data_IF_776150502844
#
_entry.id   IF_776150502844
#
_cell.length_a   1.000
_cell.length_b   1.000
_cell.length_c   1.000
_cell.angle_alpha   90.00
_cell.angle_beta   90.00
_cell.angle_gamma   90.00
#
_symmetry.space_group_name_H-M   'P 1'
#
loop_
_entity.id
_entity.type
_entity.pdbx_description
1 polymer ?
#
# COMPACT_ATOMS: atom_id res chain seq x y z
N UNK A 1 2.38 -75.11 14.81
CA UNK A 1 2.71 -73.43 14.68
C UNK A 1 2.68 -73.32 13.17
N UNK A 2 1.70 -71.82 12.78
CA UNK A 2 1.70 -71.53 11.53
C UNK A 2 0.30 -71.47 11.60
N UNK A 3 -0.78 -70.30 11.69
CA UNK A 3 -2.05 -70.20 11.19
C UNK A 3 -2.31 -69.72 9.58
N UNK A 4 -2.98 -69.98 8.53
CA UNK A 4 -3.26 -69.33 7.70
C UNK A 4 -4.89 -69.06 7.87
N UNK A 5 -5.07 -67.80 7.74
CA UNK A 5 -6.80 -67.58 7.43
C UNK A 5 -6.71 -66.38 6.76
N UNK A 6 -7.66 -66.63 5.54
CA UNK A 6 -8.40 -66.17 4.43
C UNK A 6 -8.56 -65.10 4.31
N UNK A 7 -8.51 -64.03 3.35
CA UNK A 7 -8.76 -62.95 3.20
C UNK A 7 -9.66 -62.72 1.94
N UNK A 8 -10.88 -62.10 2.26
CA UNK A 8 -12.36 -61.79 1.42
C UNK A 8 -11.79 -61.23 1.09
N UNK A 9 -12.50 -60.77 -1.00
CA UNK A 9 -12.29 -59.97 -1.55
C UNK A 9 -13.61 -58.69 -1.48
N UNK A 10 -12.87 -57.68 -1.85
CA UNK A 10 -14.28 -56.42 -1.81
C UNK A 10 -14.30 -55.72 -3.27
N UNK A 11 -14.77 -56.48 -4.09
CA UNK A 11 -15.35 -55.58 -5.24
C UNK A 11 -15.71 -53.50 -5.15
N UNK A 12 -14.99 -53.14 -5.75
CA UNK A 12 -14.57 -51.48 -6.40
C UNK A 12 -15.23 -51.58 -7.82
N UNK A 13 -16.17 -51.06 -7.54
CA UNK A 13 -17.30 -50.03 -8.48
C UNK A 13 -16.49 -48.97 -8.80
N UNK A 14 -16.14 -48.85 -10.10
CA UNK A 14 -15.75 -47.68 -11.61
C UNK A 14 -17.12 -47.29 -11.99
N UNK A 15 -17.57 -45.74 -11.31
CA UNK A 15 -18.14 -44.78 -11.77
C UNK A 15 -17.54 -44.20 -12.85
N UNK A 16 -17.43 -43.86 -14.19
CA UNK A 16 -17.13 -42.93 -15.31
C UNK A 16 -18.12 -41.92 -15.17
N UNK A 17 -17.61 -40.72 -14.73
CA UNK A 17 -18.83 -39.49 -14.73
C UNK A 17 -17.96 -38.68 -16.09
N UNK A 18 -18.39 -38.48 -17.35
CA UNK A 18 -18.43 -37.86 -18.56
C UNK A 18 -18.60 -36.14 -18.24
N UNK A 19 -17.40 -35.51 -18.00
CA UNK A 19 -17.89 -33.93 -18.20
C UNK A 19 -17.45 -33.71 -19.88
N UNK A 20 -18.82 -33.03 -19.86
CA UNK A 20 -19.59 -31.30 -20.54
C UNK A 20 -18.35 -30.86 -20.89
N UNK A 21 -17.89 -29.81 -21.90
CA UNK A 21 -17.11 -28.99 -21.94
C UNK A 21 -17.85 -27.45 -21.17
N UNK A 22 -17.25 -26.91 -20.14
CA UNK A 22 -17.41 -25.69 -19.72
C UNK A 22 -17.94 -24.64 -20.72
N UNK A 23 -18.38 -24.03 -20.68
CA UNK A 23 -19.69 -22.91 -21.22
C UNK A 23 -18.92 -21.77 -20.59
N UNK A 24 -18.51 -20.68 -21.94
CA UNK A 24 -17.80 -19.11 -21.66
C UNK A 24 -18.61 -18.47 -20.71
N UNK A 25 -18.13 -17.96 -19.92
CA UNK A 25 -18.03 -17.30 -18.55
C UNK A 25 -19.42 -15.82 -19.51
N UNK A 26 -20.76 -15.70 -19.36
CA UNK A 26 -21.07 -14.66 -19.52
C UNK A 26 -20.98 -13.37 -18.54
N UNK A 27 -21.05 -12.22 -18.94
CA UNK A 27 -20.39 -11.23 -18.39
C UNK A 27 -21.15 -10.49 -17.35
N UNK A 28 -20.91 -10.76 -16.47
CA UNK A 28 -21.31 -10.33 -15.02
C UNK A 28 -21.58 -9.18 -14.81
N UNK A 29 -22.80 -8.41 -15.22
CA UNK A 29 -23.67 -7.09 -15.49
C UNK A 29 -23.09 -6.58 -14.25
N UNK A 30 -21.99 -5.35 -14.26
CA UNK A 30 -21.90 -4.43 -12.69
C UNK A 30 -23.09 -3.79 -12.32
N UNK A 31 -23.04 -3.94 -10.94
CA UNK A 31 -24.01 -3.51 -9.97
C UNK A 31 -24.25 -2.27 -10.28
N UNK A 32 -25.28 -0.97 -10.52
CA UNK A 32 -25.03 0.25 -10.24
C UNK A 32 -24.59 0.73 -8.60
N UNK A 33 -23.89 1.92 -9.16
CA UNK A 33 -23.52 2.21 -7.80
C UNK A 33 -24.59 2.55 -6.78
N UNK A 34 -24.64 2.05 -5.65
CA UNK A 34 -25.85 2.62 -4.56
C UNK A 34 -25.21 3.77 -4.65
N UNK A 35 -26.77 5.19 -4.75
CA UNK A 35 -26.08 6.76 -4.11
C UNK A 35 -25.41 6.71 -2.98
N UNK A 36 -24.17 7.10 -2.54
CA UNK A 36 -23.61 7.52 -0.97
C UNK A 36 -24.82 8.72 -0.93
N UNK A 37 -24.57 8.47 0.66
CA UNK A 37 -25.48 9.65 1.19
C UNK A 37 -24.46 11.11 0.33
N UNK A 38 -25.63 11.92 0.80
CA UNK A 38 -25.35 13.56 0.64
C UNK A 38 -24.22 13.81 1.26
N UNK A 39 -22.30 14.48 1.02
CA UNK A 39 -22.00 14.89 1.36
C UNK A 39 -21.49 15.18 2.92
N UNK A 40 -20.43 15.46 3.25
CA UNK A 40 -20.45 16.01 4.54
C UNK A 40 -21.07 17.15 5.08
N UNK A 41 -22.06 17.38 5.93
CA UNK A 41 -22.43 18.47 6.58
C UNK A 41 -21.50 19.18 7.22
N UNK A 42 -21.65 20.45 6.60
CA UNK A 42 -20.25 21.50 6.64
C UNK A 42 -20.11 21.98 8.45
N UNK A 43 -18.65 21.60 8.88
CA UNK A 43 -18.49 21.90 10.38
C UNK A 43 -18.93 20.46 11.22
N UNK A 44 -19.13 19.43 10.74
CA UNK A 44 -19.58 18.17 11.30
C UNK A 44 -18.65 17.10 10.91
N UNK A 45 -18.51 15.89 11.97
CA UNK A 45 -18.06 15.19 11.51
C UNK A 45 -19.11 13.76 11.54
N UNK A 46 -18.87 12.75 10.37
CA UNK A 46 -20.69 11.82 10.03
C UNK A 46 -19.71 10.49 9.53
N UNK A 47 -20.50 9.47 9.86
CA UNK A 47 -20.51 8.45 9.59
C UNK A 47 -21.39 7.42 9.78
N UNK A 48 -21.86 6.44 8.74
CA UNK A 48 -22.91 5.38 8.78
C UNK A 48 -23.11 4.05 8.51
N UNK A 49 -22.81 3.60 10.05
CA UNK A 49 -22.43 2.18 10.31
C UNK A 49 -23.22 1.29 9.09
N UNK A 50 -24.17 2.07 8.72
CA UNK A 50 -24.80 0.56 7.99
C UNK A 50 -24.73 0.73 6.50
N UNK A 51 -23.84 1.82 6.26
CA UNK A 51 -23.04 1.75 4.73
C UNK A 51 -21.80 0.84 4.19
N UNK A 52 -21.68 -0.02 4.52
CA UNK A 52 -20.27 -1.38 4.16
C UNK A 52 -20.07 -1.25 2.58
N UNK A 53 -18.55 -0.58 2.80
CA UNK A 53 -18.15 0.01 1.37
C UNK A 53 -16.38 -1.18 1.10
N UNK A 54 -16.74 -2.32 1.41
CA UNK A 54 -16.32 -3.28 1.16
C UNK A 54 -14.86 -4.07 2.33
N UNK A 55 -14.21 -5.12 1.95
CA UNK A 55 -12.95 -5.33 2.79
C UNK A 55 -11.63 -4.24 2.58
N UNK A 56 -10.96 -4.18 3.51
CA UNK A 56 -9.86 -3.29 3.28
C UNK A 56 -8.82 -3.99 3.44
N UNK A 57 -8.51 -4.22 2.20
CA UNK A 57 -7.22 -5.12 1.10
C UNK A 57 -6.08 -5.00 2.31
N UNK A 58 -5.30 -6.12 3.33
CA UNK A 58 -4.64 -6.10 4.28
C UNK A 58 -3.03 -5.53 3.94
N UNK A 59 -2.57 -5.52 2.02
CA UNK A 59 -1.65 -5.07 1.56
C UNK A 59 -1.28 -3.85 1.25
N UNK A 60 -2.36 -3.08 2.07
CA UNK A 60 -2.23 -1.29 2.76
C UNK A 60 -1.61 -1.25 3.38
N UNK A 61 -0.83 -2.03 4.26
CA UNK A 61 0.15 -2.08 5.52
C UNK A 61 1.00 -2.59 5.36
N UNK A 62 1.56 -1.69 4.14
CA UNK A 62 2.89 -2.11 3.67
C UNK A 62 4.49 -1.57 3.72
N UNK A 63 5.36 -1.82 3.44
CA UNK A 63 6.75 -1.18 3.72
C UNK A 63 7.60 -1.85 2.62
N UNK A 64 8.63 -0.79 2.25
CA UNK A 64 10.25 -1.53 1.34
C UNK A 64 10.95 -1.93 2.72
N UNK A 65 12.19 -3.08 2.06
CA UNK A 65 12.71 -3.05 2.74
C UNK A 65 14.16 -4.01 1.78
N UNK A 66 15.48 -3.14 2.21
CA UNK A 66 16.74 -2.79 1.72
C UNK A 66 17.40 -4.07 1.95
N UNK A 67 18.01 -4.59 0.85
CA UNK A 67 19.58 -5.11 1.09
C UNK A 67 20.52 -4.50 2.23
N UNK A 68 20.43 -3.60 1.87
CA UNK A 68 21.23 -2.75 2.96
C UNK A 68 20.59 -2.43 4.08
N UNK A 69 19.50 -2.44 4.41
CA UNK A 69 18.53 -2.10 5.73
C UNK A 69 19.66 -2.66 7.19
N UNK A 70 19.51 -4.10 6.50
CA UNK A 70 20.33 -4.71 7.79
C UNK A 70 19.37 -4.74 9.40
N UNK A 71 18.06 -4.88 9.12
CA UNK A 71 17.48 -4.50 11.17
C UNK A 71 18.35 -5.50 12.18
N UNK A 72 18.38 -4.13 12.95
CA UNK A 72 19.38 -4.87 14.02
C UNK A 72 18.59 -5.84 15.02
N UNK A 73 19.13 -6.32 16.00
CA UNK A 73 18.85 -6.89 16.84
C UNK A 73 17.72 -7.01 17.69
N UNK A 74 18.50 -5.87 18.35
CA UNK A 74 17.21 -4.82 19.53
C UNK A 74 16.10 -4.03 18.37
N UNK A 75 15.73 -3.99 17.07
CA UNK A 75 14.95 -3.53 16.58
C UNK A 75 13.75 -4.60 16.05
N UNK A 76 13.92 -5.96 16.25
CA UNK A 76 13.18 -7.30 16.06
C UNK A 76 12.48 -7.33 17.04
N UNK A 77 11.83 -6.82 17.93
CA UNK A 77 10.74 -7.01 18.50
C UNK A 77 9.82 -5.67 18.65
N UNK A 78 10.10 -4.62 18.02
CA UNK A 78 9.41 -3.54 17.29
C UNK A 78 8.74 -4.18 16.08
N UNK A 79 9.84 -4.34 15.45
CA UNK A 79 9.15 -5.26 13.67
C UNK A 79 7.78 -6.20 14.04
N UNK A 80 8.26 -7.29 14.93
CA UNK A 80 7.14 -8.43 14.95
C UNK A 80 6.05 -7.71 15.34
N UNK A 81 5.86 -6.33 16.12
CA UNK A 81 5.01 -5.91 16.72
C UNK A 81 4.38 -4.49 15.65
N UNK A 82 5.02 -5.01 14.70
CA UNK A 82 4.36 -3.68 13.77
C UNK A 82 3.33 -3.26 13.17
N UNK A 83 2.83 -4.71 12.75
CA UNK A 83 1.57 -4.94 12.06
C UNK A 83 1.51 -4.22 10.59
N UNK A 84 2.79 -4.29 9.76
CA UNK A 84 2.59 -4.80 8.79
C UNK A 84 2.33 -6.00 8.05
N UNK A 85 2.13 -5.72 7.50
CA UNK A 85 1.17 -7.38 6.37
C UNK A 85 2.27 -7.65 4.92
N UNK A 86 3.14 -6.36 4.46
CA UNK A 86 3.14 -6.71 2.90
C UNK A 86 4.54 -5.83 3.00
N UNK A 87 5.55 -6.50 2.23
CA UNK A 87 6.72 -6.12 1.95
C UNK A 87 7.47 -6.11 1.17
N UNK A 88 7.92 -4.84 0.06
CA UNK A 88 8.19 -4.86 -1.37
C UNK A 88 10.08 -5.15 -0.90
N UNK A 89 10.73 -5.69 -1.79
CA UNK A 89 12.37 -6.03 -1.96
C UNK A 89 12.63 -6.54 -3.28
N UNK A 90 14.17 -5.72 -3.38
CA UNK A 90 14.96 -5.40 -2.45
C UNK A 90 14.80 -3.66 -2.26
N UNK A 91 13.74 -3.35 -3.04
CA UNK A 91 13.42 -1.96 -3.11
C UNK A 91 14.23 -0.77 -3.74
N UNK A 92 13.76 0.58 -4.01
CA UNK A 92 14.74 1.06 -5.30
C UNK A 92 15.33 0.97 -5.73
N UNK A 93 16.65 1.64 -6.24
CA UNK A 93 17.22 1.35 -7.90
C UNK A 93 18.10 0.27 -7.37
N UNK A 94 18.63 -0.04 -6.21
CA UNK A 94 19.61 -1.43 -6.05
C UNK A 94 19.07 -2.31 -6.75
N UNK A 95 17.97 -2.92 -6.26
CA UNK A 95 17.43 -3.96 -7.24
C UNK A 95 17.84 -4.25 -9.09
N UNK A 96 18.13 -2.52 -9.72
CA UNK A 96 17.95 -2.57 -11.17
C UNK A 96 19.11 -2.61 -11.44
N UNK A 97 20.45 -1.93 -10.42
CA UNK A 97 21.74 -2.18 -10.55
C UNK A 97 22.20 -3.96 -10.32
N UNK A 98 21.81 -4.55 -9.77
CA UNK A 98 22.57 -6.03 -9.19
C UNK A 98 21.40 -6.77 -8.97
N UNK A 99 21.61 -8.03 -9.53
CA UNK A 99 20.98 -9.17 -9.66
C UNK A 99 20.89 -9.82 -8.10
N UNK A 100 19.41 -10.44 -7.30
CA UNK A 100 19.52 -10.91 -5.72
C UNK A 100 20.31 -12.30 -6.35
N UNK A 101 21.08 -12.14 -5.32
CA UNK A 101 21.01 -13.52 -4.64
C UNK A 101 20.23 -14.45 -3.88
N UNK A 102 20.51 -16.03 -4.13
CA UNK A 102 19.58 -16.97 -3.73
C UNK A 102 19.91 -16.57 -1.71
N UNK A 103 20.95 -16.23 -1.41
CA UNK A 103 20.50 -15.83 -0.05
C UNK A 103 20.18 -14.47 0.19
N UNK A 104 19.84 -13.52 -0.49
CA UNK A 104 19.47 -12.78 0.19
C UNK A 104 17.96 -12.98 -0.10
N UNK A 105 16.93 -13.58 -1.28
CA UNK A 105 16.07 -14.08 -1.28
C UNK A 105 15.62 -14.99 -0.04
N UNK A 106 16.31 -15.86 0.74
CA UNK A 106 16.42 -16.58 2.16
C UNK A 106 16.18 -15.89 2.75
N UNK A 107 17.13 -15.02 3.14
CA UNK A 107 17.33 -14.16 4.27
C UNK A 107 15.61 -12.60 4.24
N UNK A 108 15.37 -12.70 3.19
CA UNK A 108 14.21 -11.27 2.98
C UNK A 108 12.89 -12.54 3.38
N UNK A 109 13.13 -14.42 3.23
CA UNK A 109 12.13 -14.56 3.37
C UNK A 109 11.65 -15.04 5.37
N UNK A 110 12.76 -15.07 5.65
CA UNK A 110 13.32 -15.36 6.69
C UNK A 110 12.43 -14.17 7.87
N UNK A 111 12.83 -13.01 7.29
CA UNK A 111 12.70 -11.35 7.59
C UNK A 111 10.50 -11.53 7.25
N UNK A 112 10.16 -11.93 6.17
CA UNK A 112 8.74 -11.56 5.90
C UNK A 112 7.80 -12.26 6.59
N UNK A 113 8.45 -14.24 6.82
CA UNK A 113 7.96 -15.12 7.70
C UNK A 113 7.35 -14.83 9.33
N UNK A 114 8.95 -13.39 9.92
CA UNK A 114 8.09 -13.27 11.26
C UNK A 114 6.80 -12.05 11.47
N UNK A 115 6.46 -11.87 10.28
CA UNK A 115 5.06 -10.84 10.97
C UNK A 115 4.27 -11.79 9.89
N UNK A 116 4.59 -13.09 9.11
CA UNK A 116 3.55 -13.35 7.95
C UNK A 116 2.78 -12.37 7.19
N UNK A 117 4.10 -11.94 6.53
CA UNK A 117 4.04 -10.62 5.61
C UNK A 117 3.97 -11.50 3.77
N UNK A 118 2.80 -10.55 3.41
CA UNK A 118 2.54 -10.90 2.08
C UNK A 118 4.33 -10.59 1.28
N UNK A 119 4.72 -10.71 -0.05
CA UNK A 119 5.93 -10.37 -0.15
C UNK A 119 5.90 -9.74 -1.81
N UNK A 120 6.53 -8.87 -2.04
CA UNK A 120 6.70 -8.34 -3.67
C UNK A 120 7.68 -8.32 -3.69
N UNK A 121 8.07 -8.90 -5.04
CA UNK A 121 10.01 -8.68 -5.24
C UNK A 121 9.86 -8.51 -6.82
N UNK A 122 10.84 -7.28 -6.86
CA UNK A 122 11.11 -6.46 -8.36
C UNK A 122 12.56 -7.55 -9.07
N UNK A 123 12.05 -7.64 -10.04
CA UNK A 123 13.20 -8.16 -11.19
C UNK A 123 14.08 -7.19 -11.68
N UNK A 124 15.93 -7.32 -11.99
CA UNK A 124 16.38 -6.46 -12.38
C UNK A 124 16.09 -6.27 -13.59
N UNK A 125 15.37 -5.21 -14.23
CA UNK A 125 15.17 -4.63 -15.53
C UNK A 125 16.40 -3.89 -16.30
N UNK A 126 16.95 -2.98 -15.89
CA UNK A 126 17.69 -2.35 -16.37
C UNK A 126 19.18 -2.72 -16.85
N UNK A 127 19.75 -4.24 -15.92
CA UNK A 127 21.35 -4.71 -16.23
C UNK A 127 20.37 -6.45 -16.58
N UNK A 128 19.64 -6.83 -16.22
CA UNK A 128 19.23 -8.40 -16.40
C UNK A 128 18.89 -8.46 -17.45
N UNK A 129 18.35 -9.87 -17.73
CA UNK A 129 17.70 -10.67 -18.39
C UNK A 129 16.64 -11.19 -18.06
N UNK A 130 15.62 -11.78 -19.35
CA UNK A 130 14.46 -12.20 -19.08
C UNK A 130 14.37 -13.90 -18.46
N UNK A 131 16.08 -14.12 -18.80
CA UNK A 131 16.31 -15.48 -18.18
C UNK A 131 16.73 -16.01 -17.02
N UNK A 132 17.70 -14.65 -16.54
CA UNK A 132 17.65 -14.01 -15.17
C UNK A 132 16.81 -14.02 -14.32
N UNK A 133 15.11 -13.38 -14.49
CA UNK A 133 14.55 -13.10 -13.99
C UNK A 133 13.31 -14.63 -13.79
N UNK A 134 13.53 -15.22 -14.73
CA UNK A 134 12.70 -16.79 -14.44
C UNK A 134 13.70 -17.69 -13.67
N UNK A 135 15.09 -17.69 -14.00
CA UNK A 135 15.98 -18.22 -12.77
C UNK A 135 15.82 -17.37 -10.98
N UNK A 136 15.92 -16.62 -10.95
CA UNK A 136 15.08 -15.88 -9.90
C UNK A 136 13.62 -16.16 -9.13
N UNK A 137 13.07 -16.63 -10.31
CA UNK A 137 11.24 -16.91 -9.68
C UNK A 137 11.21 -18.48 -9.42
N UNK A 138 12.22 -18.98 -10.72
CA UNK A 138 12.07 -20.56 -10.35
C UNK A 138 12.86 -20.99 -8.63
N UNK A 139 14.01 -20.09 -8.72
CA UNK A 139 14.74 -20.46 -7.24
C UNK A 139 13.79 -20.07 -6.49
N UNK A 140 12.90 -19.30 -6.08
CA UNK A 140 11.86 -18.32 -5.34
C UNK A 140 11.14 -19.69 -5.00
N UNK A 141 10.29 -20.27 -5.76
CA UNK A 141 9.08 -20.71 -6.13
C UNK A 141 8.89 -22.07 -6.13
N UNK A 142 9.66 -22.51 -7.01
CA UNK A 142 9.75 -24.05 -7.51
C UNK A 142 10.95 -24.75 -5.97
N UNK A 143 12.36 -24.06 -6.31
CA UNK A 143 12.90 -24.70 -5.18
C UNK A 143 12.45 -24.58 -4.22
N UNK A 144 12.38 -23.35 -3.41
CA UNK A 144 12.14 -23.02 -2.29
C UNK A 144 10.89 -23.29 -1.68
N UNK A 145 9.71 -22.85 -2.41
CA UNK A 145 8.49 -23.11 -2.33
C UNK A 145 7.96 -22.07 -1.40
N UNK A 146 8.37 -20.61 -1.82
CA UNK A 146 7.93 -19.50 -0.96
C UNK A 146 6.77 -19.03 -1.39
N UNK A 147 5.90 -19.59 -2.53
CA UNK A 147 4.84 -18.99 -3.05
C UNK A 147 4.76 -17.38 -3.28
N UNK A 148 6.05 -16.78 -3.60
CA UNK A 148 6.01 -15.44 -3.46
C UNK A 148 5.18 -15.44 -5.15
N UNK A 149 3.32 -14.64 -5.10
CA UNK A 149 2.34 -14.15 -5.97
C UNK A 149 2.63 -12.85 -6.80
N UNK A 150 3.60 -11.69 -5.99
CA UNK A 150 3.35 -10.00 -6.86
C UNK A 150 4.78 -10.17 -7.16
N UNK A 151 5.44 -9.77 -8.27
CA UNK A 151 6.36 -9.60 -9.05
C UNK A 151 6.20 -8.40 -9.83
N UNK A 152 7.47 -7.00 -9.24
CA UNK A 152 7.68 -6.05 -10.59
C UNK A 152 8.66 -6.45 -11.43
N UNK A 153 8.53 -5.21 -12.28
CA UNK A 153 9.59 -5.64 -13.28
C UNK A 153 10.15 -4.43 -13.72
N UNK A 154 11.24 -3.94 -12.83
CA UNK A 154 12.24 -3.09 -13.09
C UNK A 154 11.33 -2.01 -11.75
N UNK A 155 12.32 -0.91 -11.21
CA UNK A 155 12.15 -0.08 -10.51
C UNK A 155 12.19 1.07 -11.35
N UNK A 156 11.51 2.27 -11.44
CA UNK A 156 11.72 3.82 -11.95
C UNK A 156 12.02 3.54 -12.99
N UNK A 157 11.91 2.96 -13.89
CA UNK A 157 12.10 3.10 -15.39
C UNK A 157 12.36 4.17 -16.22
N UNK A 158 11.31 5.25 -15.77
CA UNK A 158 11.49 6.55 -16.44
C UNK A 158 12.75 7.44 -15.66
N UNK A 159 13.33 6.79 -15.13
CA UNK A 159 14.87 7.36 -14.61
C UNK A 159 16.21 6.85 -15.13
N UNK A 160 15.94 5.67 -16.10
CA UNK A 160 17.27 5.14 -16.80
C UNK A 160 18.11 5.73 -17.68
N UNK A 161 16.91 6.31 -18.09
CA UNK A 161 17.57 7.46 -19.31
C UNK A 161 18.55 9.00 -18.46
N UNK A 162 18.78 8.86 -16.97
CA UNK A 162 19.38 9.74 -16.18
C UNK A 162 20.73 8.62 -15.86
N UNK A 163 20.71 7.53 -16.10
CA UNK A 163 21.98 6.93 -15.91
C UNK A 163 23.35 7.07 -16.54
N UNK A 164 24.62 7.60 -15.88
CA UNK A 164 25.87 7.60 -16.85
C UNK A 164 26.37 6.72 -17.83
N UNK A 165 25.63 5.27 -18.13
CA UNK A 165 25.88 4.11 -18.85
C UNK A 165 24.78 4.14 -20.09
N UNK A 166 23.96 4.88 -19.89
CA UNK A 166 22.76 5.21 -20.94
C UNK A 166 23.05 5.80 -21.93
N UNK A 167 22.67 6.18 -23.25
CA UNK A 167 22.69 7.21 -24.13
C UNK A 167 21.63 7.53 -23.35
N UNK A 168 21.96 9.06 -23.67
CA UNK A 168 20.53 9.88 -23.41
C UNK A 168 19.81 9.91 -24.99
N UNK A 169 18.59 9.42 -24.30
CA UNK A 169 17.53 9.17 -25.63
C UNK A 169 16.75 7.68 -25.79
N UNK A 170 18.40 7.15 -25.76
CA UNK A 170 17.99 5.23 -26.30
C UNK A 170 17.14 4.50 -24.87
N UNK A 171 16.47 5.01 -24.23
CA UNK A 171 15.46 4.60 -23.04
C UNK A 171 14.52 5.31 -22.94
N UNK A 172 13.72 5.16 -24.14
CA UNK A 172 12.30 5.27 -23.97
C UNK A 172 11.39 5.02 -23.98
N UNK A 173 9.78 5.24 -23.94
CA UNK A 173 8.60 4.51 -23.73
C UNK A 173 8.58 3.03 -24.59
N UNK A 174 8.81 3.29 -26.07
CA UNK A 174 8.56 2.09 -26.95
C UNK A 174 9.79 0.96 -26.50
N UNK A 175 11.06 1.14 -26.40
CA UNK A 175 12.27 0.28 -25.92
C UNK A 175 11.35 -0.04 -24.40
N UNK A 176 11.63 0.46 -23.62
CA UNK A 176 11.17 0.14 -21.79
C UNK A 176 10.29 -0.73 -22.29
N UNK A 177 9.09 -0.70 -23.05
CA UNK A 177 7.16 -1.03 -23.05
C UNK A 177 8.05 -2.76 -23.67
N UNK A 178 8.31 -2.77 -25.03
CA UNK A 178 8.99 -4.19 -25.69
C UNK A 178 9.79 -5.23 -24.19
N UNK A 179 10.40 -4.19 -23.59
CA UNK A 179 11.78 -4.89 -23.28
C UNK A 179 11.12 -5.29 -22.27
N UNK A 180 10.11 -4.77 -21.02
CA UNK A 180 8.90 -4.71 -20.20
C UNK A 180 8.29 -6.17 -20.29
N UNK A 181 7.72 -6.31 -21.21
CA UNK A 181 6.85 -7.27 -22.19
C UNK A 181 7.50 -8.67 -22.48
N UNK A 182 8.64 -8.71 -22.65
CA UNK A 182 9.67 -9.42 -23.24
C UNK A 182 10.00 -10.75 -21.23
N UNK A 183 10.14 -9.59 -20.48
CA UNK A 183 10.42 -10.19 -19.53
C UNK A 183 9.06 -10.79 -18.30
N UNK A 184 7.66 -9.78 -18.85
CA UNK A 184 6.39 -10.23 -18.60
C UNK A 184 6.17 -11.87 -19.18
N UNK A 185 6.27 -12.07 -20.32
CA UNK A 185 6.00 -12.75 -20.82
C UNK A 185 7.10 -14.20 -20.71
N UNK A 186 8.18 -14.03 -20.39
CA UNK A 186 9.24 -15.54 -20.18
C UNK A 186 8.85 -15.74 -18.40
N UNK A 187 8.59 -14.40 -17.45
CA UNK A 187 8.01 -14.77 -16.00
C UNK A 187 6.80 -15.66 -16.60
N UNK A 188 5.61 -15.40 -17.16
CA UNK A 188 4.51 -15.71 -16.74
C UNK A 188 4.35 -17.34 -17.44
N UNK A 189 5.36 -17.12 -18.91
CA UNK A 189 5.51 -18.68 -19.42
C UNK A 189 6.24 -19.99 -18.21
N UNK A 190 6.69 -19.67 -17.02
CA UNK A 190 7.01 -20.12 -16.40
C UNK A 190 6.34 -20.59 -15.12
N UNK A 191 5.70 -19.29 -14.65
CA UNK A 191 4.74 -19.61 -13.84
C UNK A 191 4.07 -18.77 -14.07
N UNK A 192 2.63 -19.35 -14.90
CA UNK A 192 1.08 -18.57 -14.87
C UNK A 192 0.51 -17.68 -13.77
N UNK A 193 0.68 -18.36 -12.64
CA UNK A 193 0.22 -18.10 -11.43
C UNK A 193 0.37 -16.80 -10.71
N UNK A 194 1.74 -16.24 -11.20
CA UNK A 194 2.60 -14.98 -10.59
C UNK A 194 1.86 -13.61 -11.30
N UNK A 195 1.06 -12.21 -10.53
CA UNK A 195 0.63 -11.15 -10.63
C UNK A 195 1.69 -10.14 -10.91
N UNK A 196 1.66 -9.33 -11.95
CA UNK A 196 2.68 -8.84 -12.42
C UNK A 196 1.77 -7.16 -12.10
N UNK A 197 3.34 -6.34 -11.32
CA UNK A 197 2.86 -5.22 -10.77
C UNK A 197 3.85 -4.28 -11.53
N UNK A 198 3.55 -2.70 -12.08
CA UNK A 198 3.58 -1.84 -13.01
C UNK A 198 3.26 -1.08 -13.24
N UNK A 199 3.94 0.17 -13.73
CA UNK A 199 5.43 -0.17 -14.11
C UNK A 199 5.98 0.63 -13.09
N UNK A 200 5.96 0.70 -12.05
CA UNK A 200 6.60 1.24 -10.94
C UNK A 200 7.38 2.43 -11.32
N UNK A 201 6.57 3.51 -11.73
CA UNK A 201 7.09 5.05 -12.22
C UNK A 201 7.44 5.87 -11.02
N UNK A 202 8.41 6.82 -11.31
CA UNK A 202 8.99 7.76 -10.36
C UNK A 202 8.35 8.43 -9.57
N UNK A 203 8.88 9.11 -8.30
CA UNK A 203 8.79 9.71 -7.10
C UNK A 203 7.79 10.85 -7.45
N UNK A 204 7.53 11.63 -8.72
CA UNK A 204 6.38 12.73 -8.47
C UNK A 204 4.89 12.60 -8.75
N UNK A 205 4.36 11.22 -9.54
CA UNK A 205 2.94 11.31 -10.09
C UNK A 205 2.04 11.84 -9.26
N UNK A 206 1.11 12.65 -10.01
CA UNK A 206 0.33 13.24 -9.77
C UNK A 206 -1.26 13.10 -10.58
N UNK A 207 -2.26 14.12 -10.34
CA UNK A 207 -3.48 14.07 -10.86
C UNK A 207 -3.62 14.54 -12.05
N UNK A 208 -1.51 15.57 -12.07
CA UNK A 208 -1.91 16.55 -13.17
C UNK A 208 -1.45 15.99 -14.50
N UNK A 209 -1.66 15.09 -15.26
CA UNK A 209 -1.13 14.44 -16.17
C UNK A 209 -0.25 15.35 -17.09
N UNK A 210 0.02 16.95 -16.79
CA UNK A 210 1.07 17.53 -17.47
C UNK A 210 2.76 17.43 -16.53
N UNK A 211 2.42 17.17 -15.40
CA UNK A 211 3.83 17.09 -14.46
C UNK A 211 3.81 15.17 -14.36
N UNK A 212 3.55 14.37 -14.60
CA UNK A 212 3.72 13.27 -14.75
C UNK A 212 4.73 13.11 -15.60
N UNK A 213 5.61 11.84 -15.38
CA UNK A 213 7.03 11.55 -16.44
C UNK A 213 6.56 11.25 -17.88
N UNK A 214 7.51 12.14 -18.17
CA UNK A 214 7.25 12.04 -20.32
C UNK A 214 8.72 11.23 -20.59
N UNK A 215 8.75 11.03 -21.54
CA UNK A 215 9.95 10.09 -22.36
C UNK A 215 10.45 11.61 -23.30
N UNK A 216 11.64 11.13 -23.79
CA UNK A 216 12.22 12.61 -24.41
C UNK A 216 11.86 13.13 -25.29
N UNK A 217 10.48 12.44 -26.21
CA UNK A 217 9.83 12.97 -26.99
C UNK A 217 8.14 13.64 -26.60
N UNK A 218 8.01 13.35 -25.25
CA UNK A 218 7.11 14.14 -24.70
C UNK A 218 5.50 13.05 -24.92
N UNK A 219 6.12 12.00 -24.55
CA UNK A 219 5.32 11.05 -24.56
C UNK A 219 5.10 9.87 -23.59
N UNK A 220 3.54 9.92 -22.87
CA UNK A 220 3.43 9.61 -21.13
C UNK A 220 4.05 8.18 -20.78
N UNK A 221 4.61 8.26 -19.59
CA UNK A 221 4.94 6.83 -19.26
C UNK A 221 4.30 5.62 -18.85
N UNK A 222 3.05 6.56 -18.19
CA UNK A 222 1.70 5.59 -17.66
C UNK A 222 1.09 4.81 -18.96
N UNK A 223 0.54 6.50 -19.71
CA UNK A 223 0.06 6.00 -20.84
C UNK A 223 0.33 4.72 -21.87
N UNK A 224 1.78 4.90 -22.32
CA UNK A 224 2.28 4.41 -23.21
C UNK A 224 2.85 2.77 -22.88
N UNK A 225 2.73 2.51 -21.27
CA UNK A 225 2.91 1.68 -20.55
C UNK A 225 1.51 0.71 -20.89
N UNK A 226 0.43 1.42 -20.10
CA UNK A 226 -1.10 0.70 -20.49
C UNK A 226 -1.18 0.31 -21.44
N UNK A 227 -1.19 0.94 -22.78
CA UNK A 227 -1.55 0.51 -24.58
C UNK A 227 -0.93 -0.39 -24.44
N UNK A 228 1.13 -0.65 -24.40
CA UNK A 228 1.32 -1.80 -24.52
C UNK A 228 1.43 -2.99 -24.32
N UNK A 229 1.58 -2.86 -22.33
CA UNK A 229 1.48 -3.81 -21.60
C UNK A 229 -0.18 -3.49 -20.60
N UNK A 230 -1.07 -3.51 -20.83
CA UNK A 230 -2.19 -3.38 -20.20
C UNK A 230 -3.35 -4.65 -20.12
N UNK A 231 -3.23 -5.78 -21.18
CA UNK A 231 -2.96 -6.85 -21.13
C UNK A 231 -2.51 -8.23 -20.00
N UNK A 232 -1.45 -7.31 -19.93
CA UNK A 232 -0.22 -8.59 -19.45
C UNK A 232 0.08 -7.78 -17.48
N UNK A 233 -0.19 -6.86 -17.11
CA UNK A 233 0.06 -6.09 -16.01
C UNK A 233 -1.21 -6.54 -15.50
N UNK A 234 -1.30 -7.06 -13.61
CA UNK A 234 -2.27 -7.12 -13.20
C UNK A 234 -2.81 -6.43 -12.20
N UNK A 235 -1.63 -5.78 -12.04
CA UNK A 235 -1.95 -4.49 -10.59
C UNK A 235 -0.84 -3.50 -11.35
N UNK A 236 -1.48 -2.28 -11.17
CA UNK A 236 -0.84 -0.95 -12.05
C UNK A 236 -0.27 -0.35 -10.83
N UNK A 237 0.99 0.11 -10.88
CA UNK A 237 2.15 0.46 -9.53
C UNK A 237 2.22 2.16 -10.00
N UNK A 238 2.53 3.37 -8.88
CA UNK A 238 3.16 4.20 -8.99
C UNK A 238 4.11 4.34 -8.05
N UNK A 239 5.04 5.35 -7.79
CA UNK A 239 5.79 6.00 -6.70
C UNK A 239 4.90 7.58 -6.01
N UNK A 240 5.25 8.08 -5.16
CA UNK A 240 4.84 9.17 -4.80
C UNK A 240 5.67 9.78 -3.58
N UNK A 241 6.15 11.12 -3.91
CA UNK A 241 6.94 10.94 -2.78
C UNK A 241 7.09 13.22 -2.62
N UNK A 242 6.29 13.47 -2.36
CA UNK A 242 5.58 15.22 -2.85
C UNK A 242 6.86 16.26 -2.44
N UNK A 243 7.44 15.97 -1.67
CA UNK A 243 9.03 16.90 -1.61
C UNK A 243 10.50 15.95 -1.73
N UNK A 244 11.05 16.74 -2.37
CA UNK A 244 11.44 18.55 -2.05
C UNK A 244 10.66 18.94 -3.48
N UNK A 245 9.65 20.14 -3.16
CA UNK A 245 9.34 20.79 -4.04
C UNK A 245 10.56 21.43 -4.78
N UNK A 246 11.51 22.05 -3.56
CA UNK A 246 12.78 22.88 -4.47
C UNK A 246 13.79 21.96 -3.80
N UNK A 247 14.89 21.39 -4.75
CA UNK A 247 16.03 20.55 -4.32
C UNK A 247 16.82 21.41 -3.27
N UNK A 248 16.46 22.87 -3.85
CA UNK A 248 17.98 24.03 -2.92
C UNK A 248 16.80 23.54 -1.30
N UNK A 249 15.62 23.24 -1.26
CA UNK A 249 15.16 23.91 0.14
C UNK A 249 14.52 22.14 0.62
N UNK A 250 15.04 20.98 0.94
CA UNK A 250 14.60 19.72 0.62
C UNK A 250 13.91 19.70 1.68
N UNK A 251 13.58 20.37 2.89
CA UNK A 251 12.53 20.23 4.26
C UNK A 251 10.93 20.62 3.58
N UNK A 252 10.34 20.23 3.53
CA UNK A 252 8.90 20.48 3.51
C UNK A 252 8.48 21.43 5.25
N UNK A 253 7.91 22.23 5.25
CA UNK A 253 6.96 22.86 6.08
C UNK A 253 5.75 21.87 6.70
N UNK A 254 5.35 22.62 8.18
CA UNK A 254 3.72 21.96 8.20
C UNK A 254 3.23 22.27 7.55
N UNK A 255 2.75 23.40 6.66
CA UNK A 255 1.94 23.81 6.32
C UNK A 255 1.81 22.85 4.86
N UNK A 256 2.95 22.96 4.12
CA UNK A 256 3.37 21.61 3.05
C UNK A 256 2.68 20.39 3.02
N UNK A 257 2.92 20.04 4.31
CA UNK A 257 2.47 18.67 4.43
C UNK A 257 0.86 18.44 4.53
N UNK A 258 0.87 19.21 5.65
CA UNK A 258 -0.47 19.94 6.10
C UNK A 258 -1.94 19.85 4.07
N UNK A 259 -1.54 20.58 3.64
CA UNK A 259 -1.69 21.03 2.06
C UNK A 259 -1.65 20.19 1.02
N UNK A 260 -1.00 19.03 1.29
CA UNK A 260 -0.48 17.96 0.26
C UNK A 260 -1.59 16.64 0.52
N UNK A 261 -1.84 16.38 1.63
CA UNK A 261 -2.23 14.87 2.24
C UNK A 261 -3.88 14.88 1.28
N UNK A 262 -5.00 15.95 1.08
CA UNK A 262 -5.70 15.49 0.01
C UNK A 262 -5.47 15.63 -1.24
N UNK A 263 -4.30 16.42 -1.82
CA UNK A 263 -3.83 15.64 -3.41
C UNK A 263 -4.33 13.89 -3.85
N UNK A 264 -4.35 13.14 -2.65
CA UNK A 264 -4.70 11.67 -3.02
C UNK A 264 -6.07 11.47 -3.58
N UNK A 265 -7.35 12.52 -3.12
CA UNK A 265 -8.50 12.35 -3.45
C UNK A 265 -8.82 12.88 -5.13
N UNK A 266 -7.96 12.73 -5.73
CA UNK A 266 -7.71 13.41 -6.80
C UNK A 266 -7.04 12.58 -7.66
N UNK A 267 -5.83 11.92 -7.08
CA UNK A 267 -5.02 10.72 -7.88
C UNK A 267 -5.23 9.85 -7.59
N UNK A 268 -5.77 9.29 -7.04
CA UNK A 268 -6.28 7.87 -6.97
C UNK A 268 -7.41 7.71 -8.43
N UNK A 269 -8.22 8.66 -8.40
CA UNK A 269 -9.43 8.50 -9.14
C UNK A 269 -9.07 8.66 -10.83
N UNK A 270 -8.33 9.78 -10.39
CA UNK A 270 -7.19 9.94 -11.97
C UNK A 270 -6.93 9.01 -12.39
N UNK A 271 -5.92 8.35 -12.03
CA UNK A 271 -5.14 6.97 -12.48
C UNK A 271 -6.00 6.02 -12.77
N UNK A 272 -7.65 5.72 -12.10
CA UNK A 272 -7.93 5.02 -12.13
C UNK A 272 -8.85 4.93 -13.39
N UNK A 273 -9.47 6.38 -14.07
CA UNK A 273 -9.92 6.67 -14.89
C UNK A 273 -8.77 6.55 -16.06
N UNK A 274 -7.54 6.85 -15.95
CA UNK A 274 -6.72 6.53 -16.85
C UNK A 274 -6.38 5.14 -17.33
N UNK A 275 -5.95 4.34 -16.79
CA UNK A 275 -6.45 3.01 -16.51
C UNK A 275 -7.97 2.20 -17.70
N UNK A 276 -8.48 2.61 -17.05
CA UNK A 276 -9.74 2.31 -17.71
C UNK A 276 -10.01 3.00 -19.17
N UNK A 277 -9.61 3.72 -19.35
CA UNK A 277 -9.21 4.84 -20.24
C UNK A 277 -8.48 3.96 -21.74
N UNK A 278 -7.39 3.21 -21.03
CA UNK A 278 -6.02 2.99 -21.93
C UNK A 278 -6.41 1.40 -22.35
N UNK A 279 -7.13 0.47 -20.84
CA UNK A 279 -7.29 -0.71 -21.39
C UNK A 279 -8.64 -1.35 -21.15
N UNK A 280 -9.62 -0.42 -20.93
CA UNK A 280 -10.84 -0.89 -20.96
C UNK A 280 -11.16 -2.04 -19.47
N UNK A 281 -10.22 -1.95 -18.82
CA UNK A 281 -10.81 -2.89 -17.45
C UNK A 281 -10.87 -1.90 -15.95
N UNK A 282 -10.58 -2.45 -15.19
CA UNK A 282 -10.92 -1.96 -13.77
C UNK A 282 -9.71 -2.74 -13.00
N UNK A 283 -8.33 -2.04 -13.19
CA UNK A 283 -7.11 -2.75 -12.56
C UNK A 283 -7.02 -2.34 -10.89
N UNK A 284 -6.59 -3.34 -10.01
CA UNK A 284 -6.25 -2.64 -8.93
C UNK A 284 -5.22 -1.67 -9.04
N UNK A 285 -4.99 -0.46 -8.32
CA UNK A 285 -3.71 0.57 -7.72
C UNK A 285 -2.77 -0.29 -6.70
N UNK A 286 -1.40 0.01 -7.55
CA UNK A 286 -0.74 -0.04 -5.85
C UNK A 286 0.03 1.26 -6.15
N UNK A 287 0.64 1.28 -4.52
CA UNK A 287 1.52 2.25 -3.87
C UNK A 287 2.90 2.23 -3.80
N UNK A 288 3.73 1.61 -4.49
CA UNK A 288 4.67 0.52 -4.49
C UNK A 288 6.17 1.61 -3.60
N UNK A 289 6.06 2.54 -3.27
CA UNK A 289 6.87 3.36 -2.93
C UNK A 289 6.06 4.89 -2.55
N UNK A 290 6.02 4.71 -1.12
CA UNK A 290 5.73 6.30 -0.53
C UNK A 290 6.40 6.88 0.31
N UNK A 291 6.39 7.93 0.35
CA UNK A 291 6.96 8.71 1.80
C UNK A 291 7.07 9.84 1.47
N UNK A 292 6.32 11.00 2.22
CA UNK A 292 6.53 12.44 2.11
C UNK A 292 7.70 12.86 1.39
N UNK A 293 9.11 12.59 1.20
CA UNK A 293 10.45 12.89 0.93
C UNK A 293 10.95 11.94 0.24
N UNK A 294 11.55 11.98 -0.18
CA UNK A 294 12.48 11.19 -0.84
C UNK A 294 13.70 11.21 -0.93
N UNK A 295 14.22 12.15 -0.23
CA UNK A 295 15.32 12.72 0.24
C UNK A 295 16.17 12.37 1.54
N UNK A 296 17.46 12.28 2.08
CA UNK A 296 17.81 12.01 3.20
C UNK A 296 17.82 12.60 4.28
N UNK A 297 16.71 13.52 4.43
CA UNK A 297 16.50 14.51 5.24
C UNK A 297 15.84 13.57 6.80
N UNK A 298 16.64 14.56 7.57
CA UNK A 298 16.49 14.42 9.15
C UNK A 298 16.26 15.73 10.29
N UNK A 299 15.66 15.29 11.07
CA UNK A 299 15.46 16.20 12.49
C UNK A 299 14.80 17.39 12.34
N UNK A 300 14.22 17.48 11.09
CA UNK A 300 12.93 18.86 10.90
C UNK A 300 11.66 18.68 11.00
N UNK A 301 11.03 19.80 11.17
CA UNK A 301 9.56 19.46 11.52
C UNK A 301 8.56 19.15 10.23
N UNK A 302 9.00 18.67 9.22
CA UNK A 302 8.39 18.29 8.42
C UNK A 302 9.45 16.34 7.23
N UNK A 303 10.33 16.83 8.32
CA UNK A 303 11.30 15.45 7.85
C UNK A 303 10.23 14.22 7.74
N UNK A 304 10.83 13.35 7.24
CA UNK A 304 9.91 12.22 7.45
C UNK A 304 10.22 11.31 8.43
N UNK A 305 11.05 11.58 9.70
CA UNK A 305 11.41 10.97 10.84
C UNK A 305 9.88 11.87 11.53
N UNK A 306 9.54 13.30 11.40
CA UNK A 306 9.04 14.07 12.26
C UNK A 306 7.77 13.40 12.51
N UNK A 307 7.19 14.04 14.21
CA UNK A 307 5.79 13.78 14.61
C UNK A 307 4.80 14.29 13.20
N UNK A 308 4.54 15.41 12.34
CA UNK A 308 4.38 15.67 11.79
C UNK A 308 4.24 15.14 10.31
N UNK A 309 4.98 13.86 10.04
CA UNK A 309 5.28 13.02 9.06
C UNK A 309 4.29 12.19 9.30
N UNK A 310 4.22 11.52 10.46
CA UNK A 310 3.67 10.77 11.04
C UNK A 310 1.55 11.13 11.13
N UNK A 311 1.12 12.36 11.34
CA UNK A 311 -0.10 12.68 11.19
C UNK A 311 -0.51 12.62 9.19
N UNK A 312 0.32 13.25 8.56
CA UNK A 312 0.42 13.06 7.19
C UNK A 312 0.33 11.84 6.53
N UNK A 313 0.98 11.19 7.10
CA UNK A 313 1.31 9.39 6.69
C UNK A 313 -0.09 8.84 7.07
N UNK A 314 -0.70 9.11 7.96
CA UNK A 314 -1.77 8.53 8.49
C UNK A 314 -2.53 8.86 7.98
N UNK A 315 -3.13 10.50 7.46
CA UNK A 315 -3.75 10.77 6.70
C UNK A 315 -4.19 10.12 5.09
N UNK A 316 -2.95 10.48 4.42
CA UNK A 316 -2.72 9.72 3.45
C UNK A 316 -3.05 8.33 3.51
N UNK A 317 -2.33 7.39 4.24
CA UNK A 317 -3.34 6.12 4.55
C UNK A 317 -4.38 5.87 4.22
N UNK A 318 -5.26 6.49 5.18
CA UNK A 318 -7.02 6.82 5.51
C UNK A 318 -6.98 6.66 3.76
N UNK A 319 -6.96 7.98 3.49
CA UNK A 319 -7.43 8.00 1.81
C UNK A 319 -7.06 7.13 0.72
N UNK A 320 -6.36 6.06 1.05
CA UNK A 320 -6.10 5.36 0.30
C UNK A 320 -6.44 4.20 0.14
N UNK A 321 -6.93 3.47 1.26
CA UNK A 321 -7.94 2.78 2.13
C UNK A 321 -9.45 2.78 1.94
N UNK A 322 -9.44 4.54 1.90
CA UNK A 322 -10.58 4.82 1.49
C UNK A 322 -11.28 4.75 0.06
N UNK A 323 -10.29 4.73 -0.97
CA UNK A 323 -9.76 5.03 -2.17
C UNK A 323 -10.02 3.12 -2.91
N UNK A 324 -9.83 2.83 -2.20
CA UNK A 324 -9.50 1.21 -2.72
C UNK A 324 -7.98 1.04 -3.40
N UNK A 325 -7.29 1.52 -2.99
CA UNK A 325 -6.03 0.93 -2.99
C UNK A 325 -5.51 -0.25 -2.94
N UNK A 326 -4.94 -0.98 -3.38
CA UNK A 326 -4.41 -2.84 -3.36
C UNK A 326 -3.95 -3.00 -2.71
N UNK A 327 -2.41 -2.50 -2.65
CA UNK A 327 -1.14 -2.34 -2.16
C UNK A 327 -0.16 -1.12 -2.17
N UNK A 328 -0.11 -0.62 -0.69
CA UNK A 328 0.54 0.40 -0.57
C UNK A 328 1.92 0.43 0.23
N UNK A 329 3.40 0.50 -0.05
CA UNK A 329 4.37 0.34 0.50
C UNK A 329 5.02 1.59 1.19
N UNK A 330 5.09 1.96 2.17
CA UNK A 330 5.66 3.13 3.20
C UNK A 330 7.92 2.92 2.67
N UNK A 331 7.85 3.75 2.28
CA UNK A 331 9.42 3.90 2.48
C UNK A 331 10.20 4.27 3.49
N UNK A 332 10.59 3.71 4.39
CA UNK A 332 11.13 2.32 4.51
C UNK A 332 10.74 1.52 5.54
N UNK A 333 11.17 0.69 6.26
CA UNK A 333 10.92 -0.30 7.26
C UNK A 333 11.89 0.35 8.16
N UNK A 334 13.18 0.37 7.68
CA UNK A 334 14.36 0.73 8.76
C UNK A 334 15.35 1.40 7.65
N UNK A 335 15.81 2.71 8.09
CA UNK A 335 17.21 2.68 8.00
C UNK A 335 17.75 3.76 8.74
N UNK A 336 19.54 3.18 8.57
CA UNK A 336 20.10 3.33 9.84
C UNK A 336 20.65 4.98 10.14
N UNK A 337 20.30 6.11 8.72
CA UNK A 337 21.45 7.09 8.78
C UNK A 337 19.88 8.43 8.68
N UNK A 338 18.90 8.36 7.82
CA UNK A 338 18.27 9.50 7.77
C UNK A 338 16.95 9.07 8.00
N UNK A 339 15.71 10.00 7.88
CA UNK A 339 14.46 9.72 8.48
C UNK A 339 13.45 9.33 7.72
N UNK A 340 13.72 8.33 6.86
CA UNK A 340 12.83 7.68 5.96
C UNK A 340 12.08 6.24 6.60
N UNK A 341 13.46 6.05 7.34
CA UNK A 341 12.63 4.08 8.52
C UNK A 341 11.64 4.58 9.37
N UNK A 342 10.51 3.33 9.42
CA UNK A 342 9.81 3.44 10.22
C UNK A 342 10.12 3.25 11.97
N UNK A 343 11.57 2.67 11.29
CA UNK A 343 12.92 1.93 12.42
C UNK A 343 13.84 2.87 12.40
N UNK A 344 14.41 3.15 13.37
CA UNK A 344 15.68 2.94 13.56
C UNK A 344 16.94 2.59 14.61
N UNK A 345 17.93 2.80 14.42
CA UNK A 345 19.18 2.25 15.40
C UNK A 345 18.60 2.23 16.86
N UNK A 346 17.80 3.37 17.22
CA UNK A 346 17.22 3.57 18.31
C UNK A 346 15.92 2.97 18.87
N UNK A 347 15.36 2.58 17.68
CA UNK A 347 13.95 2.26 17.71
C UNK A 347 12.81 2.65 17.86
N UNK A 348 11.36 2.47 17.65
CA UNK A 348 10.65 3.11 16.68
C UNK A 348 10.50 4.24 16.29
N UNK A 349 10.17 5.15 15.25
CA UNK A 349 10.13 6.61 14.82
C UNK A 349 8.53 7.19 15.14
N UNK A 350 8.16 8.38 15.18
CA UNK A 350 6.95 8.30 15.00
C UNK A 350 5.84 7.74 14.13
N UNK A 351 6.12 7.47 12.28
CA UNK A 351 5.05 6.74 11.57
C UNK A 351 5.20 5.67 11.93
N UNK A 352 5.33 4.92 12.84
CA UNK A 352 5.43 3.19 13.39
C UNK A 352 4.34 3.59 13.95
N UNK A 353 4.03 4.30 14.94
CA UNK A 353 2.90 4.53 15.80
C UNK A 353 1.69 5.24 14.59
N UNK A 354 1.81 4.87 13.50
CA UNK A 354 0.64 5.21 12.54
C UNK A 354 -0.08 3.64 12.33
N UNK A 355 0.50 2.99 12.23
CA UNK A 355 0.20 1.73 12.04
C UNK A 355 -0.11 0.78 13.42
N UNK A 356 0.49 0.56 14.70
CA UNK A 356 -0.07 1.13 16.05
C UNK A 356 -1.77 1.23 15.99
N UNK A 357 -2.08 2.59 15.12
CA UNK A 357 -3.27 2.92 15.50
C UNK A 357 -3.64 2.28 14.50
N UNK A 358 -4.12 1.74 12.93
CA UNK A 358 -4.11 1.19 12.18
C UNK A 358 -4.65 -0.46 12.38
N UNK A 359 -4.02 -1.24 13.31
CA UNK A 359 -3.84 -2.22 13.87
C UNK A 359 -5.24 -2.37 14.76
N UNK A 360 -5.85 -1.28 15.52
CA UNK A 360 -7.09 -1.03 16.08
C UNK A 360 -8.09 -0.45 15.20
N UNK A 361 -7.90 -0.13 13.85
CA UNK A 361 -8.70 -0.06 13.10
C UNK A 361 -10.39 -0.79 12.63
N UNK A 362 -9.86 -1.85 11.83
CA UNK A 362 -10.83 -2.98 11.93
C UNK A 362 -10.15 -3.55 10.21
N UNK A 363 -11.67 -4.54 9.68
CA UNK A 363 -10.97 -4.89 7.90
C UNK A 363 -12.28 -4.85 7.01
N UNK A 364 -13.34 -4.26 7.41
CA UNK A 364 -15.12 -3.92 6.71
C UNK A 364 -14.92 -2.26 7.03
N UNK A 365 -14.33 -1.59 5.77
CA UNK A 365 -14.86 -0.20 5.50
C UNK A 365 -16.03 0.36 5.94
N UNK A 366 -16.27 1.05 6.25
CA UNK A 366 -17.46 1.80 6.44
C UNK A 366 -17.73 3.37 6.07
N UNK A 367 -18.97 3.58 5.40
CA UNK A 367 -19.12 5.27 5.35
C UNK A 367 -18.70 6.16 6.47
N UNK A 368 -18.11 6.85 6.29
CA UNK A 368 -17.66 8.36 7.09
C UNK A 368 -17.12 9.77 5.90
N UNK A 369 -17.50 10.81 6.58
CA UNK A 369 -17.32 11.64 5.62
C UNK A 369 -17.05 13.13 6.45
N UNK A 370 -16.13 14.50 6.46
CA UNK A 370 -15.70 15.10 7.40
C UNK A 370 -16.15 16.07 6.31
N UNK A 371 -16.89 17.39 7.21
CA UNK A 371 -17.26 19.19 6.97
C UNK A 371 -16.60 19.82 7.99
N UNK A 372 -14.90 19.39 8.78
CA UNK A 372 -14.39 20.25 9.28
C UNK A 372 -13.38 20.73 8.58
N UNK A 373 -12.71 21.63 8.65
CA UNK A 373 -11.14 21.71 7.74
C UNK A 373 -10.13 21.00 8.80
N UNK A 374 -9.14 20.82 7.72
CA UNK A 374 -8.39 20.20 8.34
C UNK A 374 -8.01 19.04 8.81
N UNK A 375 -9.61 18.60 9.40
CA UNK A 375 -9.90 17.13 10.17
C UNK A 375 -10.32 15.81 9.33
N UNK A 376 -10.04 14.98 9.07
CA UNK A 376 -10.11 13.42 7.99
C UNK A 376 -11.12 12.87 9.59
N UNK A 377 -11.57 11.62 8.72
CA UNK A 377 -12.61 10.70 9.57
C UNK A 377 -12.67 9.81 8.23
N UNK A 378 -12.47 8.34 8.95
CA UNK A 378 -12.24 6.85 8.48
C UNK A 378 -12.59 6.28 9.16
N UNK A 379 -13.88 4.66 8.87
CA UNK A 379 -14.41 4.23 9.80
C UNK A 379 -14.30 2.92 8.69
N UNK A 380 -14.27 2.29 10.09
CA UNK A 380 -14.16 0.56 9.50
C UNK A 380 -15.14 -0.04 10.66
N UNK A 381 -15.35 -1.37 10.50
CA UNK A 381 -15.73 -2.40 11.31
C UNK A 381 -14.76 -3.07 11.72
N UNK A 382 -14.23 -3.66 12.74
CA UNK A 382 -13.60 -4.97 13.13
C UNK A 382 -15.09 -6.31 13.38
N UNK A 383 -13.52 -7.46 13.05
CA UNK A 383 -14.16 -9.14 13.51
C UNK A 383 -14.91 -9.06 14.59
N UNK A 384 -14.64 -8.55 15.70
CA UNK A 384 -15.40 -8.49 17.02
C UNK A 384 -16.51 -7.55 17.19
N UNK A 385 -17.30 -7.07 15.75
CA UNK A 385 -18.52 -5.70 15.78
C UNK A 385 -18.54 -4.32 15.55
N UNK A 386 -17.21 -4.00 16.56
CA UNK A 386 -17.13 -2.51 17.08
C UNK A 386 -16.80 -2.00 15.78
N UNK A 387 -17.54 -0.66 15.81
CA UNK A 387 -17.11 0.06 14.58
C UNK A 387 -16.10 1.23 15.27
N UNK A 388 -15.30 1.62 14.52
CA UNK A 388 -14.54 2.37 14.86
C UNK A 388 -14.24 3.60 14.03
N UNK A 389 -13.66 4.53 14.76
CA UNK A 389 -13.49 5.88 13.52
C UNK A 389 -12.42 6.06 13.64
N UNK A 390 -11.31 6.55 13.00
CA UNK A 390 -9.96 7.05 12.74
C UNK A 390 -10.13 8.77 12.38
N UNK A 391 -10.13 9.21 13.44
CA UNK A 391 -10.13 10.83 12.84
C UNK A 391 -8.71 11.51 13.00
N UNK A 392 -8.31 11.86 12.14
CA UNK A 392 -6.62 12.66 12.23
C UNK A 392 -6.75 14.24 11.59
N UNK A 393 -6.97 15.09 13.00
CA UNK A 393 -6.59 16.56 12.79
C UNK A 393 -5.07 17.05 12.79
N UNK A 394 -5.15 17.60 11.55
CA UNK A 394 -4.29 18.18 10.93
C UNK A 394 -3.94 19.72 11.32
N UNK A 395 -4.66 20.28 12.11
CA UNK A 395 -4.79 21.34 12.00
C UNK A 395 -3.58 21.97 13.30
N UNK A 396 -3.09 22.89 13.79
CA UNK A 396 -1.77 23.08 15.05
C UNK A 396 -2.74 23.25 16.18
N UNK A 397 -4.23 23.37 15.93
CA UNK A 397 -4.90 23.06 17.49
C UNK A 397 -5.88 22.19 17.50
N UNK A 398 -6.81 22.04 18.65
CA UNK A 398 -7.49 21.35 18.97
C UNK A 398 -8.94 22.02 18.40
N UNK A 399 -9.65 21.16 18.00
CA UNK A 399 -10.96 21.12 16.87
C UNK A 399 -11.90 20.58 18.02
N UNK A 400 -12.99 21.07 18.05
CA UNK A 400 -14.31 20.84 18.61
C UNK A 400 -15.12 20.87 17.86
N UNK A 401 -16.24 19.64 17.35
CA UNK A 401 -17.01 19.52 16.16
C UNK A 401 -18.20 18.34 16.67
N UNK A 402 -18.97 18.29 16.33
CA UNK A 402 -20.23 17.44 16.27
C UNK A 402 -19.99 16.34 15.43
N UNK A 403 -19.60 15.31 16.26
CA UNK A 403 -19.77 13.82 15.80
C UNK A 403 -21.28 13.19 15.51
N UNK A 404 -21.59 12.81 14.24
CA UNK A 404 -22.94 11.99 14.22
C UNK A 404 -22.72 10.98 13.69
N UNK A 405 -22.90 9.70 14.31
CA UNK A 405 -23.05 8.43 13.68
C UNK A 405 -24.19 7.71 13.45
N UNK A 406 -24.74 7.51 12.29
CA UNK A 406 -25.76 7.05 12.08
C UNK A 406 -25.49 5.15 11.85
N UNK A 407 -27.05 4.75 12.70
CA UNK A 407 -26.74 3.22 12.77
C UNK A 407 -26.06 3.15 14.28
N UNK A 408 -25.53 4.13 15.15
CA UNK A 408 -25.22 3.63 16.13
C UNK A 408 -26.20 4.20 17.71
N UNK A 409 -26.07 3.31 18.55
CA UNK A 409 -26.84 4.36 19.84
C UNK A 409 -26.45 4.06 21.14
N UNK A 410 -24.93 3.80 21.03
CA UNK A 410 -24.38 3.50 22.45
C UNK A 410 -23.89 5.15 22.56
N UNK A 411 -23.45 5.19 23.81
CA UNK A 411 -22.97 6.92 24.51
C UNK A 411 -21.73 7.03 25.25
N UNK A 412 -20.96 5.84 24.58
CA UNK A 412 -19.56 5.49 24.81
C UNK A 412 -18.36 5.25 23.63
N UNK A 413 -17.51 5.54 23.50
CA UNK A 413 -16.27 5.23 22.90
C UNK A 413 -14.87 4.88 23.57
N UNK A 414 -14.59 3.67 23.12
CA UNK A 414 -13.00 3.64 23.97
C UNK A 414 -12.09 4.64 22.83
N UNK A 415 -11.17 4.95 23.39
CA UNK A 415 -9.84 6.51 22.65
C UNK A 415 -8.60 5.38 22.78
N UNK A 416 -8.28 5.47 21.72
CA UNK A 416 -6.57 6.18 21.38
C UNK A 416 -6.05 7.09 20.74
N UNK A 417 -4.98 7.35 21.40
CA UNK A 417 -4.27 8.83 20.99
C UNK A 417 -3.02 8.44 20.15
N UNK A 418 -2.78 9.15 19.53
CA UNK A 418 -1.54 9.38 18.65
C UNK A 418 -1.56 11.07 18.60
N UNK A 419 -0.52 11.80 19.39
CA UNK A 419 -0.27 13.32 19.71
C UNK A 419 1.09 13.61 20.13
N UNK A 420 1.57 14.99 20.74
CA UNK A 420 2.08 15.33 21.54
C UNK A 420 2.58 14.75 22.31
N UNK A 421 1.85 14.27 22.94
CA UNK A 421 1.90 13.46 24.83
C UNK A 421 1.83 11.81 24.40
N UNK A 422 1.42 11.06 23.23
CA UNK A 422 0.91 9.73 23.42
C UNK A 422 1.44 9.32 22.37
N UNK A 423 1.82 8.12 22.10
CA UNK A 423 2.41 7.08 21.37
C UNK A 423 1.19 5.99 21.19
N UNK A 424 0.43 6.37 20.44
CA UNK A 424 -0.47 5.38 20.42
C UNK A 424 -1.20 4.39 21.22
N UNK A 425 -1.35 5.61 22.35
CA UNK A 425 -1.99 5.25 23.71
C UNK A 425 -3.29 4.76 23.32
N UNK A 426 -4.20 3.84 24.56
CA UNK A 426 -5.17 3.98 25.09
C UNK A 426 -5.54 4.80 26.19
N UNK A 427 -6.60 5.55 25.99
CA UNK A 427 -7.43 7.09 27.00
C UNK A 427 -8.11 6.45 28.03
N UNK A 428 -8.91 5.47 27.60
CA UNK A 428 -9.54 4.68 28.27
C UNK A 428 -11.25 5.53 27.28
N UNK A 429 -12.12 5.18 28.06
CA UNK A 429 -13.91 5.79 27.48
C UNK A 429 -13.73 7.04 27.71
N UNK A 430 -14.01 7.67 26.36
CA UNK A 430 -14.97 8.91 26.20
C UNK A 430 -16.52 8.95 26.23
N UNK A 431 -17.26 9.44 27.08
CA UNK A 431 -18.85 9.32 27.14
C UNK A 431 -18.72 10.57 26.28
N UNK A 432 -20.06 10.57 25.32
CA UNK A 432 -20.58 11.45 24.08
C UNK A 432 -21.79 10.97 24.16
N UNK A 433 -22.78 11.38 23.50
CA UNK A 433 -23.56 11.68 23.38
C UNK A 433 -23.86 11.73 21.22
N UNK A 434 -24.68 10.93 20.11
CA UNK A 434 -24.87 11.49 19.41
C UNK A 434 -24.98 12.21 18.44
N UNK A 435 -24.43 13.00 17.85
CA UNK A 435 -25.02 14.68 17.49
C UNK A 435 -23.97 15.49 18.25
N UNK A 436 -23.43 15.39 19.56
CA UNK A 436 -22.56 16.52 20.39
C UNK A 436 -21.65 16.20 19.69
N UNK A 437 -20.83 17.50 20.44
CA UNK A 437 -19.40 17.95 20.33
C UNK A 437 -18.14 17.49 21.01
N UNK A 438 -17.59 16.53 19.98
CA UNK A 438 -16.32 16.02 20.78
C UNK A 438 -14.71 16.81 20.43
N UNK A 439 -13.86 16.98 21.00
CA UNK A 439 -12.98 17.58 20.91
C UNK A 439 -11.58 17.09 20.62
N UNK A 440 -11.37 17.21 19.17
CA UNK A 440 -9.78 16.03 18.76
C UNK A 440 -8.56 17.38 19.24
N UNK A 441 -7.45 16.80 19.88
CA UNK A 441 -6.32 17.77 19.75
C UNK A 441 -6.00 17.32 18.44
N UNK A 442 -4.64 18.88 18.43
CA UNK A 442 -4.31 19.30 16.57
C UNK A 442 -2.81 19.56 17.37
N UNK A 443 -2.12 18.67 16.32
CA UNK A 443 -2.32 18.13 15.13
C UNK A 443 -2.48 16.58 16.19
N UNK A 444 -3.10 15.51 15.39
CA UNK A 444 -3.28 13.89 16.21
C UNK A 444 -3.86 13.38 15.28
N UNK A 445 -4.04 11.65 15.91
CA UNK A 445 -4.90 10.46 15.42
C UNK A 445 -5.50 10.36 16.82
N UNK A 446 -6.79 10.21 16.37
CA UNK A 446 -7.54 9.87 17.33
C UNK A 446 -8.66 8.62 17.18
N UNK A 447 -8.80 7.57 17.77
CA UNK A 447 -9.11 6.14 17.23
C UNK A 447 -10.46 6.25 18.02
N UNK A 448 -11.48 6.55 18.34
CA UNK A 448 -13.03 5.89 18.72
C UNK A 448 -13.26 4.42 18.16
N UNK A 449 -13.43 3.96 19.56
CA UNK A 449 -13.89 2.34 19.15
C UNK A 449 -14.77 2.24 19.79
N UNK A 450 -16.10 1.99 18.95
CA UNK A 450 -17.71 1.66 19.36
C UNK A 450 -18.27 0.40 19.40
N UNK A 451 -17.62 0.29 20.83
CA UNK A 451 -18.47 -0.79 20.94
C UNK A 451 -20.25 -1.88 20.35
N UNK A 452 -20.56 -2.55 20.21
CA UNK A 452 -21.83 -3.17 19.43
C UNK A 452 -22.98 -2.85 20.35
#
# INVERSE_FOLDING_TARGET
>A
MIRFWQVTGLLLFLVACSQAPAGRDEATTVPAPTSLPATAVPNQLYANAAINQGVINPLVYGTNYGVWAGLPANGLGDYQNSHLTFIRFPGGNWGDENNLRPSQIDSFMDIAAMINAEVLIHVNLLRGTPEEAVELLRYTNQEKGYGVRYWSIGNEPSLYNDKPFITAGDWDTPYYNARWREFAEAMKAEDPTILLVGPDLHGDYTAVEATNPKDSQGRDWMREFLRANGDLVDVVSIHRYPFPADRQNPNPSIADLRQNSPEWDQLIPYLRQLIQAETGRDLPIAVTEVNSNWSNTLGGEGTPDSFYNAIWWADVLGRMIDQDVAMVNHWMLFHPRDGTGILDRSGPRPTYYVYQMYHHFGDEKVYADSGVADVSIFAARREDGALTLMVINRGDGNVTAPLQVDGYTGSSAERWQFDAEHNAEHLGALDWTNGEAITLPGPSISLLVLSP
#
